data_IF_207262377878
#
_entry.id   IF_207262377878
#
_cell.length_a   1.000
_cell.length_b   1.000
_cell.length_c   1.000
_cell.angle_alpha   90.00
_cell.angle_beta   90.00
_cell.angle_gamma   90.00
#
_symmetry.space_group_name_H-M   'P 1'
#
loop_
_entity.id
_entity.type
_entity.pdbx_description
1 polymer ?
#
# COMPACT_ATOMS: atom_id res chain seq x y z
N UNK A 1 -38.82 26.27 -27.95
CA UNK A 1 -38.71 24.96 -26.74
C UNK A 1 -37.60 25.23 -26.72
N UNK A 2 -36.60 25.70 -26.59
CA UNK A 2 -34.67 26.12 -26.14
C UNK A 2 -34.54 27.01 -25.33
N UNK A 3 -35.35 27.96 -25.10
CA UNK A 3 -34.69 29.10 -24.30
C UNK A 3 -35.17 28.56 -22.83
N UNK A 4 -36.04 27.70 -22.36
CA UNK A 4 -36.38 27.31 -20.88
C UNK A 4 -35.43 26.68 -20.51
N UNK A 5 -34.58 25.79 -21.08
CA UNK A 5 -33.38 24.75 -20.92
C UNK A 5 -32.43 25.85 -20.48
N UNK A 6 -32.04 26.85 -21.23
CA UNK A 6 -30.94 27.73 -21.25
C UNK A 6 -31.31 28.63 -19.98
N UNK A 7 -32.10 29.14 -20.06
CA UNK A 7 -32.44 29.69 -18.35
C UNK A 7 -32.32 28.99 -17.08
N UNK A 8 -33.04 28.26 -16.94
CA UNK A 8 -32.93 26.77 -16.09
C UNK A 8 -31.38 26.68 -16.06
N UNK A 9 -31.01 26.44 -16.75
CA UNK A 9 -29.25 26.28 -16.65
C UNK A 9 -28.69 27.46 -15.94
N UNK A 10 -28.76 28.64 -16.03
CA UNK A 10 -28.05 29.58 -15.93
C UNK A 10 -28.16 30.30 -14.44
N UNK A 11 -29.48 29.57 -14.31
CA UNK A 11 -30.32 29.69 -12.65
C UNK A 11 -29.24 29.44 -11.72
N UNK A 12 -28.99 27.79 -12.22
CA UNK A 12 -28.47 27.40 -11.31
C UNK A 12 -26.83 26.90 -11.13
N UNK A 13 -26.51 27.85 -12.50
CA UNK A 13 -24.97 28.06 -12.33
C UNK A 13 -24.67 29.32 -11.69
N UNK A 14 -25.17 30.50 -11.23
CA UNK A 14 -24.62 31.46 -10.40
C UNK A 14 -25.02 31.30 -8.97
N UNK A 15 -25.48 29.75 -8.04
CA UNK A 15 -25.77 30.24 -6.65
C UNK A 15 -24.41 29.86 -6.35
N UNK A 16 -23.73 31.09 -5.63
CA UNK A 16 -22.87 30.59 -4.70
C UNK A 16 -22.50 29.30 -3.82
N UNK A 17 -21.72 28.35 -4.20
CA UNK A 17 -21.08 27.71 -3.74
C UNK A 17 -21.11 27.94 -2.11
N UNK A 18 -21.95 27.43 -1.26
CA UNK A 18 -21.50 27.88 0.40
C UNK A 18 -20.85 26.63 0.79
N UNK A 19 -19.75 27.05 0.69
CA UNK A 19 -18.85 26.03 1.35
C UNK A 19 -18.85 26.00 3.01
N UNK A 20 -19.28 26.51 3.70
CA UNK A 20 -19.75 26.32 5.21
C UNK A 20 -21.19 25.60 5.20
N UNK A 21 -21.76 25.36 3.82
CA UNK A 21 -22.94 24.20 4.28
C UNK A 21 -22.39 22.92 3.93
N UNK A 22 -21.17 22.85 3.37
CA UNK A 22 -20.71 21.29 2.82
C UNK A 22 -20.04 20.96 4.27
N UNK A 23 -19.39 22.01 4.52
CA UNK A 23 -18.39 21.74 6.04
C UNK A 23 -19.28 21.27 7.37
N UNK A 24 -20.66 21.75 7.28
CA UNK A 24 -21.55 21.09 8.08
C UNK A 24 -22.05 20.18 7.89
N UNK A 25 -22.41 19.69 6.54
CA UNK A 25 -23.27 18.17 6.68
C UNK A 25 -21.44 17.52 7.01
N UNK A 26 -20.50 17.68 6.44
CA UNK A 26 -19.14 16.48 7.09
C UNK A 26 -19.42 16.59 8.29
N UNK A 27 -19.22 17.50 9.20
CA UNK A 27 -19.34 17.80 10.69
C UNK A 27 -20.75 16.72 11.34
N UNK A 28 -21.61 17.14 10.91
CA UNK A 28 -22.48 16.23 11.62
C UNK A 28 -22.70 14.85 11.21
N UNK A 29 -22.20 14.36 9.81
CA UNK A 29 -21.61 13.23 9.51
C UNK A 29 -21.05 12.01 10.72
N UNK A 30 -19.81 12.95 10.64
CA UNK A 30 -19.01 12.19 11.94
C UNK A 30 -19.37 12.29 12.94
N UNK A 31 -20.18 12.98 13.86
CA UNK A 31 -21.11 13.12 15.13
C UNK A 31 -21.48 11.70 15.27
N UNK A 32 -22.18 11.29 14.18
CA UNK A 32 -23.23 10.23 14.26
C UNK A 32 -22.62 9.27 14.05
N UNK A 33 -21.09 9.01 13.31
CA UNK A 33 -20.47 7.66 12.97
C UNK A 33 -19.66 7.63 14.64
N UNK A 34 -19.77 8.37 15.16
CA UNK A 34 -19.05 8.91 16.99
C UNK A 34 -20.15 8.00 17.55
N UNK A 35 -21.31 8.21 17.47
CA UNK A 35 -22.40 7.71 18.74
C UNK A 35 -22.92 6.61 18.46
N UNK A 36 -22.28 5.75 17.17
CA UNK A 36 -22.57 4.30 16.97
C UNK A 36 -21.34 3.00 17.30
N UNK A 37 -19.93 4.04 18.05
CA UNK A 37 -19.01 3.27 18.25
C UNK A 37 -19.26 3.20 19.82
N UNK A 38 -20.00 3.91 20.10
CA UNK A 38 -19.83 3.92 21.87
C UNK A 38 -20.91 2.83 22.23
N UNK A 39 -21.54 2.47 21.54
CA UNK A 39 -22.44 1.38 21.94
C UNK A 39 -22.13 -0.03 21.42
N UNK A 40 -21.29 -0.41 21.21
CA UNK A 40 -20.49 -1.34 20.36
C UNK A 40 -19.37 -1.88 20.92
N UNK A 41 -18.99 -1.98 22.10
CA UNK A 41 -17.44 -1.72 22.90
C UNK A 41 -17.26 -3.54 23.34
N UNK A 42 -16.97 -4.95 22.26
CA UNK A 42 -16.45 -5.61 22.18
C UNK A 42 -15.79 -6.20 20.88
N UNK A 43 -15.04 -6.58 21.19
CA UNK A 43 -13.90 -7.44 20.28
C UNK A 43 -13.64 -6.82 19.19
N UNK A 44 -12.82 -5.82 18.64
CA UNK A 44 -12.69 -6.02 17.19
C UNK A 44 -10.95 -5.82 17.06
N UNK A 45 -9.91 -6.95 17.71
CA UNK A 45 -8.72 -6.58 17.08
C UNK A 45 -8.41 -7.82 16.35
N UNK A 46 -7.68 -7.27 15.00
CA UNK A 46 -7.56 -8.26 13.51
C UNK A 46 -8.32 -8.11 12.43
N UNK A 47 -8.35 -7.39 11.85
CA UNK A 47 -8.51 -7.05 10.38
C UNK A 47 -7.88 -6.09 9.59
N UNK A 48 -6.96 -5.64 9.52
CA UNK A 48 -6.72 -4.47 8.97
C UNK A 48 -5.31 -4.16 8.40
N UNK A 49 -5.28 -5.01 7.34
CA UNK A 49 -3.60 -4.68 6.44
C UNK A 49 -3.81 -4.96 4.52
N UNK A 50 -5.01 -6.11 4.78
CA UNK A 50 -5.94 -5.85 2.88
C UNK A 50 -6.19 -4.43 2.22
N UNK A 51 -6.74 -3.70 2.96
CA UNK A 51 -7.44 -2.33 2.30
C UNK A 51 -6.88 -1.57 1.90
N UNK A 52 -5.07 -1.44 1.98
CA UNK A 52 -4.41 -0.54 0.86
C UNK A 52 -4.18 -1.04 -0.17
N UNK A 53 -4.45 -2.54 -0.50
CA UNK A 53 -5.00 -3.12 -2.19
C UNK A 53 -6.18 -2.68 -3.03
N UNK A 54 -7.03 -2.61 -2.38
CA UNK A 54 -8.32 -2.16 -2.72
C UNK A 54 -8.66 -0.52 -3.32
N UNK A 55 -7.52 0.49 -2.96
CA UNK A 55 -7.84 1.60 -3.50
C UNK A 55 -6.72 1.66 -5.02
N UNK A 56 -7.50 0.49 -6.06
CA UNK A 56 -6.45 0.29 -7.28
C UNK A 56 -7.01 1.56 -7.87
N UNK A 57 -5.90 2.20 -8.04
CA UNK A 57 -5.44 3.29 -8.87
C UNK A 57 -5.78 2.07 -10.33
N UNK A 58 -6.68 2.11 -10.87
CA UNK A 58 -7.13 1.12 -11.87
C UNK A 58 -6.12 1.86 -12.94
N UNK A 59 -4.73 1.72 -12.95
CA UNK A 59 -3.89 1.34 -14.28
C UNK A 59 -4.82 0.88 -15.26
N UNK A 60 -6.24 1.73 -16.10
CA UNK A 60 -6.72 1.44 -17.14
C UNK A 60 -4.99 1.10 -18.32
N UNK A 61 -4.32 -0.25 -18.29
CA UNK A 61 -3.46 -0.39 -19.62
C UNK A 61 -4.05 0.22 -20.62
N UNK A 62 -2.77 1.21 -20.56
CA UNK A 62 -2.74 1.35 -22.03
C UNK A 62 -1.91 0.62 -22.80
N UNK A 63 -3.03 0.04 -23.78
CA UNK A 63 -2.61 -1.06 -24.66
C UNK A 63 -1.29 0.05 -25.34
N UNK A 64 0.05 0.13 -25.33
CA UNK A 64 0.83 0.80 -25.79
C UNK A 64 2.30 0.49 -24.95
N UNK A 65 3.06 -0.90 -25.42
CA UNK A 65 4.17 -1.13 -26.05
C UNK A 65 4.49 -2.68 -25.45
N UNK A 66 5.09 -3.73 -26.16
CA UNK A 66 5.47 -5.25 -26.05
C UNK A 66 6.33 -4.87 -24.80
N UNK A 67 6.29 -5.24 -23.75
CA UNK A 67 7.06 -5.68 -22.32
C UNK A 67 8.74 -6.17 -22.94
N UNK A 68 9.53 -5.07 -22.90
CA UNK A 68 10.82 -6.06 -23.06
C UNK A 68 11.38 -7.13 -22.34
N UNK A 69 11.54 -8.34 -22.43
CA UNK A 69 11.54 -9.24 -21.69
C UNK A 69 12.32 -9.04 -20.59
N UNK A 70 12.36 -9.02 -18.81
CA UNK A 70 13.08 -8.83 -18.33
C UNK A 70 14.29 -9.81 -18.47
N UNK A 71 15.94 -9.52 -18.34
CA UNK A 71 16.85 -9.93 -18.61
C UNK A 71 16.60 -11.23 -17.33
N UNK A 72 16.73 -12.64 -18.06
CA UNK A 72 16.43 -14.00 -17.04
C UNK A 72 17.34 -13.43 -15.67
N UNK A 73 17.35 -13.65 -14.78
CA UNK A 73 18.14 -13.67 -13.28
C UNK A 73 17.68 -12.53 -12.17
N UNK A 74 17.69 -11.50 -12.42
CA UNK A 74 18.01 -10.14 -11.97
C UNK A 74 16.62 -9.90 -11.79
N UNK A 75 16.03 -9.93 -10.40
CA UNK A 75 14.57 -9.53 -10.31
C UNK A 75 15.35 -7.97 -9.66
N UNK A 76 14.25 -6.88 -9.59
CA UNK A 76 14.63 -5.39 -9.48
C UNK A 76 14.11 -5.36 -7.69
N UNK A 77 15.23 -4.49 -7.23
CA UNK A 77 15.23 -4.83 -6.15
C UNK A 77 14.93 -3.28 -5.29
N UNK A 78 14.64 -3.38 -3.82
CA UNK A 78 15.13 -1.86 -3.12
C UNK A 78 16.62 -2.01 -2.94
N UNK A 79 17.47 -0.58 -2.35
CA UNK A 79 18.48 -0.88 -2.58
C UNK A 79 19.05 -1.46 -0.86
N UNK A 80 20.33 -2.19 -1.37
CA UNK A 80 20.23 -3.25 0.03
C UNK A 80 21.40 -2.09 1.53
N UNK A 81 21.04 -3.04 2.60
CA UNK A 81 21.47 -1.79 3.55
C UNK A 81 22.56 -3.01 4.01
N UNK A 82 24.08 -2.31 3.70
CA UNK A 82 24.93 -3.49 4.38
C UNK A 82 25.22 -3.89 5.86
N UNK A 83 25.39 -4.68 6.84
CA UNK A 83 25.43 -4.75 7.78
C UNK A 83 24.38 -4.60 9.43
N UNK A 84 23.41 -4.20 8.32
CA UNK A 84 22.25 -4.28 9.32
C UNK A 84 21.80 -5.71 9.45
N UNK A 85 20.61 -6.00 10.51
CA UNK A 85 20.40 -7.17 10.97
C UNK A 85 19.63 -7.73 9.91
N UNK A 86 19.87 -8.97 9.67
CA UNK A 86 18.77 -9.82 9.17
C UNK A 86 18.06 -10.54 9.75
N UNK A 87 17.06 -11.19 9.27
CA UNK A 87 15.54 -11.17 9.91
C UNK A 87 15.91 -12.99 9.93
N UNK A 88 17.07 -13.76 9.01
CA UNK A 88 17.29 -15.13 9.55
C UNK A 88 18.62 -15.39 10.61
N UNK A 89 18.94 -14.58 10.98
CA UNK A 89 19.56 -14.56 12.64
C UNK A 89 19.16 -13.67 13.77
N UNK A 90 17.86 -12.99 13.41
CA UNK A 90 17.37 -11.68 14.40
C UNK A 90 16.08 -11.53 13.90
N UNK A 91 15.17 -12.60 14.38
CA UNK A 91 13.57 -12.50 13.98
C UNK A 91 12.91 -11.45 14.04
N UNK A 92 13.59 -10.66 15.79
CA UNK A 92 12.86 -9.74 16.26
C UNK A 92 12.74 -8.01 15.51
N UNK A 93 13.96 -8.60 14.40
CA UNK A 93 14.11 -7.03 13.36
C UNK A 93 13.25 -7.07 12.18
N UNK A 94 12.08 -8.08 11.73
CA UNK A 94 11.66 -8.15 11.27
C UNK A 94 10.18 -7.06 11.12
N UNK A 95 9.88 -6.07 10.71
CA UNK A 95 9.08 -4.82 10.83
C UNK A 95 9.19 -4.26 11.90
N UNK A 96 10.49 -4.26 12.72
CA UNK A 96 10.76 -3.53 13.93
C UNK A 96 10.93 -2.20 13.36
N UNK A 97 11.21 -1.93 12.15
CA UNK A 97 11.63 -0.24 11.42
C UNK A 97 10.67 -0.69 10.54
N UNK A 98 9.88 0.18 10.35
CA UNK A 98 9.17 0.28 8.56
C UNK A 98 9.64 0.65 7.50
N UNK A 99 11.05 1.02 7.63
CA UNK A 99 11.97 1.92 6.52
C UNK A 99 12.92 0.82 6.34
N UNK A 100 12.66 -0.69 6.48
CA UNK A 100 13.43 -2.03 5.96
C UNK A 100 12.62 -2.93 6.02
N UNK A 101 12.87 -3.35 4.76
CA UNK A 101 12.84 -4.85 4.64
C UNK A 101 13.94 -5.99 4.29
N UNK A 102 13.26 -6.82 5.00
CA UNK A 102 13.77 -7.71 5.44
C UNK A 102 13.45 -9.91 4.14
N UNK A 103 12.19 -9.60 3.87
CA UNK A 103 11.44 -10.27 3.02
C UNK A 103 12.17 -10.15 1.30
N UNK A 104 12.55 -11.26 0.73
CA UNK A 104 13.12 -11.22 -0.68
C UNK A 104 12.84 -12.66 -0.86
N UNK A 105 13.38 -13.21 -2.66
CA UNK A 105 13.00 -14.06 -3.53
C UNK A 105 14.25 -14.05 -4.11
N UNK A 106 14.62 -15.48 -4.73
CA UNK A 106 15.79 -15.46 -5.70
C UNK A 106 14.96 -16.23 -6.98
N UNK A 107 15.50 -15.70 -8.25
CA UNK A 107 15.13 -16.70 -9.55
C UNK A 107 13.96 -17.21 -9.41
N UNK A 108 13.31 -15.61 -9.81
CA UNK A 108 11.93 -15.38 -10.35
C UNK A 108 11.77 -14.99 -11.71
N UNK A 109 11.84 -15.48 -12.52
CA UNK A 109 11.33 -14.98 -13.93
C UNK A 109 10.09 -14.33 -14.71
N UNK A 110 10.16 -13.50 -15.47
CA UNK A 110 9.15 -13.29 -16.28
C UNK A 110 8.48 -12.66 -14.85
N UNK A 111 9.26 -11.80 -13.88
CA UNK A 111 7.83 -11.08 -13.22
C UNK A 111 8.05 -9.75 -14.05
N UNK A 112 6.58 -9.16 -13.58
CA UNK A 112 6.18 -7.82 -14.33
C UNK A 112 6.24 -6.56 -13.45
N UNK A 113 5.79 -6.68 -11.88
CA UNK A 113 5.51 -6.10 -11.11
C UNK A 113 6.05 -6.78 -9.76
N UNK A 114 6.73 -5.97 -8.91
CA UNK A 114 7.20 -6.59 -7.40
C UNK A 114 6.98 -5.06 -6.28
N UNK A 115 6.33 -5.26 -5.27
CA UNK A 115 5.95 -4.71 -4.46
C UNK A 115 6.66 -5.15 -3.01
N UNK A 116 7.92 -4.29 -2.23
CA UNK A 116 8.01 -4.65 -1.09
C UNK A 116 7.33 -3.55 -0.14
N UNK A 117 6.63 -4.23 0.98
CA UNK A 117 6.19 -3.41 1.86
C UNK A 117 6.45 -3.63 3.39
N UNK A 118 6.59 -2.68 4.10
CA UNK A 118 7.14 -3.06 6.12
C UNK A 118 6.21 -2.30 6.47
N UNK A 119 6.10 -3.01 7.58
CA UNK A 119 4.82 -2.44 8.88
C UNK A 119 5.48 -2.91 10.31
N UNK A 120 4.55 -2.30 11.33
CA UNK A 120 5.47 -2.97 12.62
C UNK A 120 4.83 -4.33 12.60
N UNK A 121 5.83 -5.28 12.88
CA UNK A 121 5.58 -6.62 13.06
C UNK A 121 5.06 -7.63 12.32
N UNK A 122 5.11 -7.06 10.71
CA UNK A 122 4.31 -7.94 9.82
C UNK A 122 5.36 -6.87 8.65
N UNK A 123 5.69 -7.96 7.36
CA UNK A 123 6.34 -7.07 6.19
C UNK A 123 5.86 -8.19 4.74
N UNK A 124 5.76 -7.60 3.99
CA UNK A 124 5.16 -8.57 2.99
C UNK A 124 5.82 -8.00 1.40
N UNK A 125 5.74 -9.36 0.51
CA UNK A 125 6.03 -8.78 -0.67
C UNK A 125 4.99 -9.47 -1.90
N UNK A 126 4.97 -8.64 -2.92
CA UNK A 126 3.63 -9.53 -4.03
C UNK A 126 3.94 -9.02 -5.24
N UNK A 127 3.94 -9.73 -6.45
CA UNK A 127 4.11 -9.59 -7.51
C UNK A 127 3.33 -10.16 -8.67
N UNK A 128 3.76 -10.21 -9.85
CA UNK A 128 3.18 -11.05 -10.83
C UNK A 128 4.06 -12.03 -11.16
N UNK A 129 4.39 -12.85 -11.39
CA UNK A 129 4.70 -13.31 -12.42
C UNK A 129 4.66 -14.65 -13.35
N UNK A 130 5.45 -14.82 -14.88
CA UNK A 130 5.45 -16.12 -15.30
C UNK A 130 5.24 -17.45 -14.29
N UNK A 131 6.49 -17.60 -13.72
CA UNK A 131 6.74 -18.82 -12.90
C UNK A 131 5.99 -19.16 -12.16
N UNK A 132 5.18 -18.19 -11.56
CA UNK A 132 4.01 -18.29 -10.06
C UNK A 132 2.46 -18.04 -10.91
N UNK A 133 2.52 -18.12 -12.25
CA UNK A 133 1.48 -18.16 -13.08
C UNK A 133 0.51 -17.44 -13.11
N UNK A 134 0.80 -16.14 -12.20
CA UNK A 134 0.36 -15.30 -12.16
C UNK A 134 0.63 -14.02 -10.98
N UNK A 135 -0.04 -14.00 -10.12
CA UNK A 135 -0.14 -13.11 -8.86
C UNK A 135 0.52 -14.03 -7.99
N UNK A 136 0.94 -13.62 -6.94
CA UNK A 136 1.76 -14.34 -5.54
C UNK A 136 2.13 -12.70 -4.66
N UNK A 137 1.75 -13.48 -3.57
CA UNK A 137 2.12 -12.77 -2.54
C UNK A 137 2.64 -13.52 -1.43
N UNK A 138 3.68 -13.03 -0.60
CA UNK A 138 4.96 -13.44 0.48
C UNK A 138 4.57 -12.59 1.50
N UNK A 139 3.98 -13.44 2.37
CA UNK A 139 4.03 -12.54 3.99
C UNK A 139 4.78 -12.79 4.93
N UNK A 140 5.57 -11.68 6.06
CA UNK A 140 5.94 -12.34 7.39
C UNK A 140 5.74 -11.90 8.48
N UNK A 141 5.67 -12.72 9.42
CA UNK A 141 5.17 -11.74 10.89
C UNK A 141 5.93 -12.55 11.80
N UNK A 142 5.53 -12.37 13.13
CA UNK A 142 6.45 -12.89 14.22
C UNK A 142 5.07 -13.62 14.98
N UNK A 143 4.18 -13.65 14.29
CA UNK A 143 3.05 -14.01 15.11
C UNK A 143 1.90 -14.29 13.99
N UNK A 144 1.63 -15.90 13.83
CA UNK A 144 1.24 -16.53 13.04
C UNK A 144 -0.12 -16.01 12.07
N UNK A 145 -0.56 -15.64 13.68
CA UNK A 145 -2.40 -15.33 13.50
C UNK A 145 -2.35 -13.73 12.59
N UNK A 146 -1.14 -13.32 12.42
CA UNK A 146 -1.02 -11.91 11.42
C UNK A 146 -0.89 -12.41 10.08
N UNK A 147 -0.61 -13.32 9.74
CA UNK A 147 -0.56 -13.62 7.98
C UNK A 147 -2.14 -13.91 7.74
N UNK A 148 -2.26 -13.69 6.40
CA UNK A 148 -3.69 -13.81 6.30
C UNK A 148 -4.23 -15.21 6.05
N UNK A 149 -5.63 -15.25 5.83
CA UNK A 149 -5.59 -16.83 5.08
C UNK A 149 -5.79 -17.97 6.17
N UNK A 150 -5.83 -17.45 7.53
CA UNK A 150 -5.81 -18.09 8.52
C UNK A 150 -7.08 -19.63 8.81
N UNK A 151 -8.06 -19.45 7.85
CA UNK A 151 -8.82 -20.81 7.33
C UNK A 151 -8.56 -21.27 6.38
N UNK A 152 -8.85 -22.88 6.32
CA UNK A 152 -8.90 -23.35 5.02
C UNK A 152 -8.67 -25.13 5.94
N UNK A 153 -8.51 -25.97 4.51
CA UNK A 153 -8.06 -27.35 4.50
C UNK A 153 -6.42 -27.18 4.65
N UNK A 154 -6.34 -28.20 6.03
CA UNK A 154 -4.93 -28.15 5.86
C UNK A 154 -4.24 -29.17 5.48
N UNK A 155 -3.05 -29.54 4.86
CA UNK A 155 -2.36 -30.24 4.38
C UNK A 155 -0.81 -30.22 4.79
N UNK A 156 -0.15 -31.52 5.92
CA UNK A 156 1.11 -31.60 6.36
C UNK A 156 2.17 -31.22 4.69
N UNK A 157 3.35 -30.52 4.45
CA UNK A 157 4.13 -30.22 3.96
C UNK A 157 5.23 -30.15 4.49
N UNK A 158 6.39 -29.60 3.63
CA UNK A 158 8.41 -29.22 3.94
C UNK A 158 8.24 -28.15 3.03
N UNK A 159 8.89 -26.98 3.23
CA UNK A 159 9.75 -25.82 2.80
C UNK A 159 11.15 -26.04 2.94
N UNK A 160 11.97 -26.77 2.44
CA UNK A 160 13.46 -26.83 2.19
C UNK A 160 14.11 -27.26 3.22
N UNK A 161 12.66 -28.68 3.81
CA UNK A 161 13.35 -29.60 4.69
C UNK A 161 12.59 -29.15 6.56
N UNK A 162 12.05 -28.05 6.26
CA UNK A 162 11.28 -27.32 7.05
C UNK A 162 9.71 -28.31 7.14
N UNK A 163 9.23 -28.61 8.72
CA UNK A 163 7.79 -28.74 8.86
C UNK A 163 7.06 -27.01 8.10
N UNK A 164 6.14 -27.53 7.33
CA UNK A 164 5.09 -26.47 6.49
C UNK A 164 3.57 -27.06 6.16
N UNK A 165 2.87 -26.13 6.41
CA UNK A 165 1.55 -26.45 5.70
C UNK A 165 0.98 -26.01 4.84
N UNK A 166 0.80 -26.70 3.97
CA UNK A 166 -0.46 -26.05 2.68
C UNK A 166 -1.65 -25.84 2.95
N UNK A 167 -2.09 -24.89 2.34
CA UNK A 167 -3.71 -24.28 3.59
C UNK A 167 -4.16 -24.34 1.79
N UNK A 168 -5.45 -24.63 1.51
CA UNK A 168 -6.61 -24.58 0.92
C UNK A 168 -7.47 -23.26 1.57
N UNK A 169 -6.90 -22.07 1.23
CA UNK A 169 -7.69 -20.58 1.96
C UNK A 169 -9.22 -21.14 1.27
N UNK A 170 -10.45 -21.59 2.50
CA UNK A 170 -11.44 -20.85 2.28
C UNK A 170 -12.20 -19.72 2.94
N UNK A 171 -12.81 -19.12 2.34
CA UNK A 171 -13.50 -18.40 3.20
C UNK A 171 -14.55 -18.78 4.73
N UNK A 172 -14.56 -17.64 5.46
CA UNK A 172 -15.52 -18.14 6.61
C UNK A 172 -16.77 -18.61 6.36
N UNK A 173 -17.47 -18.05 5.21
CA UNK A 173 -18.68 -17.41 4.38
C UNK A 173 -18.77 -18.66 3.20
N UNK A 174 -17.56 -19.44 2.76
CA UNK A 174 -17.34 -20.20 1.84
C UNK A 174 -17.62 -19.66 0.05
N UNK A 175 -17.93 -18.00 0.16
CA UNK A 175 -17.53 -16.77 -0.87
C UNK A 175 -16.39 -16.72 -1.23
N UNK A 176 -16.12 -16.25 -2.71
CA UNK A 176 -14.77 -15.85 -2.95
C UNK A 176 -14.79 -14.14 -3.00
N UNK A 177 -13.36 -13.55 -2.81
CA UNK A 177 -14.03 -12.09 -2.49
C UNK A 177 -12.60 -11.54 -3.15
N UNK A 178 -12.45 -10.70 -4.00
CA UNK A 178 -11.73 -10.12 -5.45
C UNK A 178 -10.98 -9.29 -4.63
N UNK A 179 -11.46 -8.52 -3.56
CA UNK A 179 -10.48 -8.10 -2.41
C UNK A 179 -9.75 -8.42 -1.57
N UNK A 180 -9.35 -9.73 -1.32
CA UNK A 180 -8.09 -10.96 -0.76
C UNK A 180 -7.42 -10.95 -1.48
N UNK A 181 -6.25 -11.05 -0.95
CA UNK A 181 -5.19 -11.77 -2.03
C UNK A 181 -5.23 -12.66 -2.64
N UNK A 182 -5.17 -12.53 -3.98
CA UNK A 182 -6.03 -13.05 -5.04
C UNK A 182 -5.33 -15.04 -5.10
N UNK A 183 -4.97 -15.43 -4.42
CA UNK A 183 -4.11 -16.63 -4.00
C UNK A 183 -5.33 -17.64 -3.61
N UNK A 184 -5.88 -18.81 -3.97
CA UNK A 184 -6.51 -20.10 -2.87
C UNK A 184 -5.63 -20.76 -2.51
N UNK A 185 -4.71 -21.09 -2.33
CA UNK A 185 -3.53 -21.71 -2.30
C UNK A 185 -2.61 -21.30 -1.46
N UNK A 186 -1.80 -21.65 -0.21
CA UNK A 186 -0.80 -20.96 0.32
C UNK A 186 -0.33 -22.17 0.67
N UNK A 187 1.51 -21.88 1.18
CA UNK A 187 2.33 -22.31 1.96
C UNK A 187 2.39 -21.73 3.62
N UNK A 188 2.41 -21.84 4.20
CA UNK A 188 3.27 -21.48 5.60
C UNK A 188 3.64 -22.42 6.32
N UNK A 189 5.37 -21.50 6.88
CA UNK A 189 5.78 -22.18 7.67
C UNK A 189 6.66 -21.40 8.91
N UNK A 190 7.04 -22.12 9.83
CA UNK A 190 7.92 -21.39 10.57
C UNK A 190 9.30 -21.52 10.15
N UNK A 191 9.61 -19.93 9.09
CA UNK A 191 11.26 -20.06 8.63
C UNK A 191 12.81 -19.81 9.66
N UNK A 192 12.18 -19.61 10.89
CA UNK A 192 13.04 -20.02 11.67
C UNK A 192 12.42 -19.59 13.17
N UNK A 193 13.05 -19.90 14.19
CA UNK A 193 12.27 -19.74 15.40
C UNK A 193 11.55 -18.19 15.69
N UNK A 194 10.21 -18.28 16.17
CA UNK A 194 9.62 -17.28 16.62
C UNK A 194 8.89 -16.05 14.83
N UNK A 195 9.07 -16.51 13.90
CA UNK A 195 8.96 -16.05 12.42
C UNK A 195 8.38 -17.20 11.84
N UNK A 196 7.11 -16.58 11.29
CA UNK A 196 6.16 -17.39 10.50
C UNK A 196 6.49 -16.87 8.85
N UNK A 197 6.67 -17.32 7.47
CA UNK A 197 6.08 -16.98 6.66
C UNK A 197 4.89 -17.92 5.78
N UNK A 198 4.71 -17.30 5.23
CA UNK A 198 3.62 -17.20 4.35
C UNK A 198 3.19 -17.02 2.92
N UNK A 199 3.54 -18.05 1.60
CA UNK A 199 3.17 -17.55 0.57
C UNK A 199 1.74 -18.04 -0.06
N UNK A 200 1.07 -17.25 -0.89
CA UNK A 200 -0.28 -17.02 -0.86
C UNK A 200 -0.21 -17.02 -2.73
N UNK A 201 -0.81 -18.02 -3.31
CA UNK A 201 -1.21 -18.17 -5.02
C UNK A 201 -2.50 -18.05 -5.62
N UNK A 202 -2.54 -18.20 -6.46
CA UNK A 202 -4.16 -18.50 -7.51
C UNK A 202 -3.44 -19.55 -8.57
N UNK A 203 -2.09 -20.20 -8.28
CA UNK A 203 -1.55 -21.43 -9.24
C UNK A 203 -1.79 -22.47 -8.62
N UNK A 204 -2.20 -22.96 -7.41
CA UNK A 204 -1.93 -24.16 -6.57
C UNK A 204 -1.15 -24.34 -6.09
N UNK A 205 -0.83 -25.54 -5.09
CA UNK A 205 -0.67 -25.75 -3.66
C UNK A 205 1.40 -25.95 -4.42
N UNK A 206 1.24 -26.47 -5.07
CA UNK A 206 3.09 -26.88 -6.13
C UNK A 206 3.70 -25.42 -6.46
N UNK A 207 2.90 -24.39 -6.92
CA UNK A 207 3.07 -22.81 -6.81
C UNK A 207 3.78 -22.51 -5.91
N UNK A 208 2.88 -22.75 -4.80
CA UNK A 208 3.14 -21.94 -3.49
C UNK A 208 4.29 -22.71 -3.18
N UNK A 209 4.21 -23.78 -3.35
CA UNK A 209 5.61 -24.58 -2.93
C UNK A 209 6.90 -24.12 -3.19
N UNK A 210 7.12 -24.09 -4.68
CA UNK A 210 7.96 -23.47 -5.52
C UNK A 210 8.40 -21.92 -4.75
N UNK A 211 7.07 -21.06 -4.84
CA UNK A 211 7.94 -19.88 -4.27
C UNK A 211 8.61 -19.98 -3.18
N UNK A 212 7.93 -20.70 -2.20
CA UNK A 212 8.41 -20.70 -0.76
C UNK A 212 9.37 -21.02 -0.62
N UNK A 213 10.33 -21.91 -1.56
CA UNK A 213 12.06 -22.92 -1.45
C UNK A 213 12.84 -21.20 -2.27
N UNK A 214 12.05 -20.32 -2.73
CA UNK A 214 12.73 -19.21 -2.75
C UNK A 214 13.08 -18.20 -1.94
N UNK A 215 12.50 -17.93 -0.98
CA UNK A 215 12.07 -17.04 0.37
C UNK A 215 13.68 -17.30 0.66
N UNK A 216 14.05 -15.88 0.69
CA UNK A 216 14.63 -15.06 1.62
C UNK A 216 15.13 -14.54 2.85
N UNK A 217 15.57 -14.78 3.79
CA UNK A 217 15.83 -13.85 4.56
C UNK A 217 16.99 -13.60 5.55
N UNK A 218 18.04 -13.98 4.91
CA UNK A 218 19.53 -13.30 4.85
C UNK A 218 19.90 -11.85 4.24
N UNK A 219 18.84 -11.08 4.04
CA UNK A 219 19.60 -9.50 3.67
C UNK A 219 18.28 -8.89 3.84
N UNK A 220 19.00 -7.34 4.06
CA UNK A 220 18.31 -6.37 4.31
C UNK A 220 17.78 -5.26 3.33
N UNK A 221 16.95 -4.72 3.23
CA UNK A 221 16.62 -3.50 1.98
C UNK A 221 16.39 -2.34 2.90
N UNK A 222 16.64 -1.31 2.40
CA UNK A 222 15.89 0.17 2.48
C UNK A 222 14.73 -0.19 2.06
N UNK A 223 13.56 0.63 2.78
CA UNK A 223 12.55 2.03 2.08
C UNK A 223 13.43 2.89 1.42
N UNK A 224 12.69 2.67 -0.16
CA UNK A 224 13.20 3.56 -1.17
C UNK A 224 12.04 4.37 -1.48
N UNK A 225 12.36 5.34 -1.85
CA UNK A 225 10.75 5.93 -2.47
C UNK A 225 11.37 7.41 -3.04
N UNK A 226 10.57 7.85 -4.21
CA UNK A 226 10.94 8.64 -5.24
C UNK A 226 10.83 9.82 -4.71
N UNK A 227 11.19 10.76 -3.48
CA UNK A 227 10.52 12.13 -3.07
C UNK A 227 11.22 11.83 -1.88
N UNK A 228 11.63 12.95 -1.39
CA UNK A 228 11.75 13.88 -0.09
C UNK A 228 10.74 14.36 0.62
N UNK A 229 10.55 14.25 1.98
CA UNK A 229 9.82 15.41 2.39
C UNK A 229 10.31 16.16 3.55
N UNK A 230 10.09 17.59 3.38
CA UNK A 230 11.08 18.01 4.29
C UNK A 230 10.41 19.42 5.05
N UNK A 231 10.70 19.28 6.44
CA UNK A 231 10.24 20.98 7.09
C UNK A 231 9.47 20.15 7.76
N UNK A 232 8.95 18.82 7.89
CA UNK A 232 8.19 18.06 8.62
C UNK A 232 8.61 17.98 10.34
N UNK A 233 7.69 18.25 11.61
CA UNK A 233 7.99 18.08 12.63
C UNK A 233 8.88 16.65 12.90
N UNK A 234 9.16 16.88 13.87
CA UNK A 234 10.24 15.39 14.73
C UNK A 234 9.17 14.81 15.40
N UNK A 235 8.02 14.52 15.53
CA UNK A 235 6.91 13.88 15.87
C UNK A 235 6.09 13.04 14.72
N UNK A 236 6.27 13.31 13.44
CA UNK A 236 5.81 12.46 12.47
C UNK A 236 6.60 11.42 12.09
N UNK A 237 6.06 10.07 11.93
CA UNK A 237 6.58 8.91 12.10
C UNK A 237 5.80 8.33 10.79
N UNK A 238 6.93 7.73 9.90
CA UNK A 238 6.86 6.31 8.92
C UNK A 238 6.06 5.42 10.09
N UNK A 239 4.73 4.63 9.31
CA UNK A 239 4.15 3.66 10.17
C UNK A 239 3.89 2.58 9.10
N UNK A 240 4.39 2.58 7.89
CA UNK A 240 4.59 1.58 6.59
C UNK A 240 5.41 2.44 6.00
N UNK A 241 6.46 1.52 5.38
CA UNK A 241 6.86 1.97 3.79
C UNK A 241 6.64 0.76 2.45
N UNK A 242 6.67 1.17 1.21
CA UNK A 242 6.39 0.19 0.41
C UNK A 242 7.39 0.86 -0.99
N UNK A 243 8.01 0.33 -1.38
CA UNK A 243 9.18 0.53 -2.72
C UNK A 243 8.20 -0.60 -3.84
N UNK A 244 7.56 -0.49 -4.76
CA UNK A 244 7.48 -1.31 -6.01
C UNK A 244 8.33 -1.04 -7.49
N UNK A 245 8.44 -1.76 -8.37
CA UNK A 245 8.63 -2.49 -9.52
C UNK A 245 7.55 -2.64 -10.33
N UNK A 246 7.75 -1.50 -11.67
CA UNK A 246 6.89 -2.66 -12.58
C UNK A 246 6.93 -1.81 -14.05
N UNK A 247 7.21 -2.50 -14.75
CA UNK A 247 7.28 -2.06 -15.89
C UNK A 247 8.82 -1.87 -16.08
N UNK A 248 9.97 -1.84 -15.24
CA UNK A 248 10.95 -0.89 -15.35
C UNK A 248 10.94 -0.13 -14.72
N UNK A 249 10.02 0.75 -14.08
CA UNK A 249 9.67 1.79 -13.25
C UNK A 249 9.93 1.31 -12.36
N UNK A 250 10.46 2.13 -11.00
CA UNK A 250 10.91 2.58 -9.69
C UNK A 250 9.50 3.23 -8.92
N UNK A 251 8.88 2.95 -7.73
CA UNK A 251 8.18 3.93 -7.58
C UNK A 251 8.24 3.05 -6.07
N UNK A 252 7.15 4.22 -5.12
CA UNK A 252 7.18 4.35 -3.44
C UNK A 252 6.36 5.00 -2.94
N UNK A 253 6.39 4.75 -1.65
CA UNK A 253 5.24 5.42 -0.39
C UNK A 253 5.38 5.18 0.72
N UNK A 254 4.78 5.96 1.33
CA UNK A 254 4.57 5.65 2.64
C UNK A 254 3.61 6.24 3.79
N UNK A 255 3.25 5.47 4.69
CA UNK A 255 2.05 5.91 5.27
C UNK A 255 3.35 6.69 6.62
N UNK A 256 2.34 7.94 6.74
CA UNK A 256 2.99 8.62 8.00
C UNK A 256 1.45 8.70 9.12
N UNK A 257 2.08 8.66 10.15
CA UNK A 257 1.35 9.18 11.53
C UNK A 257 1.82 10.70 11.94
N UNK A 258 0.97 11.57 12.45
CA UNK A 258 0.86 13.09 12.32
C UNK A 258 1.65 12.88 14.09
N UNK A 259 1.91 11.56 14.89
CA UNK A 259 2.79 11.95 16.00
C UNK A 259 1.42 11.92 17.08
N UNK A 260 0.09 11.51 16.92
CA UNK A 260 -0.96 11.63 17.42
C UNK A 260 -1.48 10.60 17.86
N UNK A 261 -1.10 10.15 19.23
CA UNK A 261 -1.44 8.98 20.33
C UNK A 261 -3.16 8.65 20.56
N UNK A 262 -4.10 9.56 20.39
CA UNK A 262 -5.38 9.98 20.39
C UNK A 262 -5.78 8.54 19.54
N UNK A 263 -7.16 8.00 20.25
CA UNK A 263 -7.98 7.13 19.21
C UNK A 263 -8.25 7.45 18.15
N UNK A 264 -8.01 8.74 17.42
CA UNK A 264 -8.64 9.13 16.60
C UNK A 264 -6.84 9.28 15.49
N UNK A 265 -6.65 7.94 15.24
CA UNK A 265 -5.65 7.93 14.49
C UNK A 265 -5.41 7.86 13.28
N UNK A 266 -4.78 8.69 12.58
CA UNK A 266 -5.09 9.53 11.18
C UNK A 266 -3.90 8.73 10.73
N UNK A 267 -3.87 7.70 9.09
CA UNK A 267 -2.58 7.77 8.15
C UNK A 267 -3.03 8.08 7.40
N UNK A 268 -1.67 9.05 7.04
CA UNK A 268 -1.75 10.03 6.35
C UNK A 268 -0.53 8.90 4.67
N UNK A 269 -1.15 8.37 3.89
CA UNK A 269 -0.05 8.07 2.54
C UNK A 269 0.31 9.38 1.75
N UNK A 270 1.81 8.79 1.56
CA UNK A 270 2.35 9.39 0.18
C UNK A 270 2.96 9.07 -0.31
N UNK A 271 2.76 9.20 -1.95
CA UNK A 271 3.15 8.07 -2.82
C UNK A 271 3.77 8.95 -4.20
N UNK A 272 3.88 8.60 -5.52
CA UNK A 272 4.30 8.81 -6.82
C UNK A 272 3.63 7.64 -7.31
N UNK A 273 2.87 8.15 -8.41
CA UNK A 273 2.79 7.41 -10.13
C UNK A 273 3.46 8.59 -10.96
N UNK A 274 3.29 7.84 -11.70
CA UNK A 274 4.10 8.29 -13.32
C UNK A 274 3.03 8.52 -14.37
N UNK A 275 2.15 8.37 -14.27
CA UNK A 275 0.61 8.77 -14.66
C UNK A 275 0.41 10.22 -15.34
N UNK A 276 -0.16 10.86 -15.99
CA UNK A 276 -0.41 12.04 -16.01
C UNK A 276 -1.62 12.05 -14.94
N UNK A 277 -1.92 13.52 -14.28
CA UNK A 277 -2.90 13.97 -13.91
C UNK A 277 -4.27 13.72 -14.19
N UNK A 278 -5.04 12.73 -13.54
CA UNK A 278 -6.40 12.75 -13.78
C UNK A 278 -7.49 13.57 -14.05
N UNK A 279 -6.98 15.00 -13.65
CA UNK A 279 -7.69 15.94 -13.92
C UNK A 279 -6.61 17.12 -14.06
N UNK A 280 -7.01 18.42 -14.29
CA UNK A 280 -6.05 19.92 -14.29
C UNK A 280 -6.39 20.43 -12.78
N UNK A 281 -5.63 20.69 -12.07
CA UNK A 281 -5.21 21.40 -10.96
C UNK A 281 -6.29 22.41 -10.94
N UNK A 282 -7.27 22.30 -9.83
CA UNK A 282 -8.48 23.08 -9.69
C UNK A 282 -8.41 24.02 -8.35
N UNK A 283 -7.22 23.65 -7.74
CA UNK A 283 -7.57 24.35 -6.39
C UNK A 283 -5.75 24.57 -5.69
N UNK A 284 -5.40 25.39 -4.39
CA UNK A 284 -4.37 25.22 -4.11
C UNK A 284 -3.84 24.91 -2.72
N UNK A 285 -3.08 24.12 -2.20
CA UNK A 285 -2.73 23.71 -1.32
C UNK A 285 -1.56 23.76 -1.22
N UNK A 286 -1.13 24.50 0.25
CA UNK A 286 0.24 24.67 0.36
C UNK A 286 0.72 25.91 -0.22
N UNK A 287 0.28 26.69 -0.91
CA UNK A 287 0.51 27.43 -2.25
C UNK A 287 0.82 26.39 -3.24
N UNK A 288 0.60 25.31 -3.41
CA UNK A 288 0.92 24.66 -4.47
C UNK A 288 -0.44 24.16 -5.25
N UNK A 289 -0.28 24.55 -6.66
CA UNK A 289 -1.58 23.87 -7.49
C UNK A 289 -2.03 22.19 -7.38
N UNK A 290 -3.06 22.14 -6.90
CA UNK A 290 -3.72 20.68 -7.00
C UNK A 290 -4.73 20.17 -7.33
N UNK A 291 -4.77 18.77 -7.57
CA UNK A 291 -6.70 18.35 -7.75
C UNK A 291 -7.04 18.16 -6.76
N UNK A 292 -7.78 18.15 -6.26
CA UNK A 292 -8.88 17.38 -5.03
C UNK A 292 -9.68 16.87 -5.71
N UNK A 293 -9.77 15.26 -4.85
CA UNK A 293 -11.20 14.64 -5.12
C UNK A 293 -11.47 14.32 -4.04
N UNK A 294 -12.50 14.38 -3.93
CA UNK A 294 -14.00 14.22 -2.99
C UNK A 294 -13.64 12.36 -2.30
N UNK A 295 -14.26 12.37 -1.58
CA UNK A 295 -14.82 10.92 -1.27
C UNK A 295 -15.51 10.40 -1.93
N UNK A 296 -15.63 9.29 -2.70
CA UNK A 296 -16.67 8.54 -3.94
C UNK A 296 -17.88 8.48 -2.64
N UNK A 297 -19.12 8.63 -2.80
CA UNK A 297 -20.07 8.41 -1.99
C UNK A 297 -20.96 7.10 -2.28
N UNK A 298 -21.14 6.36 -1.69
CA UNK A 298 -20.90 4.71 -1.47
C UNK A 298 -20.52 3.26 -1.86
N UNK A 299 -18.62 4.11 -2.06
CA UNK A 299 -18.03 3.38 -2.10
C UNK A 299 -17.15 3.24 -0.53
N UNK A 300 -17.54 1.77 -0.70
CA UNK A 300 -16.69 1.51 0.80
C UNK A 300 -15.23 1.70 1.04
N UNK A 301 -14.71 2.79 1.65
CA UNK A 301 -13.03 3.06 1.85
C UNK A 301 -12.43 3.88 0.90
N UNK A 302 -13.37 4.22 -0.43
CA UNK A 302 -12.90 5.79 -0.81
C UNK A 302 -12.86 6.66 0.38
N UNK A 303 -11.33 7.20 -0.21
CA UNK A 303 -11.27 8.42 0.90
C UNK A 303 -11.13 9.68 -0.35
N UNK A 304 -11.58 11.21 0.24
CA UNK A 304 -10.52 11.94 -0.64
C UNK A 304 -9.20 11.97 -0.62
N UNK A 305 -9.01 12.22 -1.77
CA UNK A 305 -7.32 12.49 -1.81
C UNK A 305 -6.84 13.67 -2.76
N UNK A 306 -5.67 13.83 -2.98
CA UNK A 306 -4.96 15.03 -3.35
C UNK A 306 -3.93 14.64 -4.34
N UNK A 307 -4.14 14.88 -5.57
CA UNK A 307 -3.26 15.07 -6.68
C UNK A 307 -2.10 16.35 -6.77
N UNK A 308 -1.04 16.40 -6.66
CA UNK A 308 -0.34 17.46 -7.00
C UNK A 308 0.80 16.63 -8.60
N UNK A 309 0.70 17.57 -9.57
CA UNK A 309 1.78 17.67 -10.69
C UNK A 309 2.77 18.41 -10.37
N UNK A 310 3.72 17.03 -11.13
CA UNK A 310 5.19 18.30 -10.73
C UNK A 310 5.74 17.13 -12.65
N UNK A 311 7.30 17.78 -12.73
CA UNK A 311 7.83 17.54 -14.16
C UNK A 311 8.10 16.21 -14.00
N UNK A 312 7.61 14.90 -14.72
CA UNK A 312 7.71 13.55 -14.45
C UNK A 312 6.78 12.85 -13.92
N UNK A 313 5.32 13.24 -13.50
CA UNK A 313 4.53 12.34 -12.71
C UNK A 313 3.91 13.50 -11.42
N UNK A 314 2.82 12.49 -10.84
CA UNK A 314 1.87 12.97 -10.21
C UNK A 314 2.72 12.36 -8.32
N UNK A 315 2.28 13.20 -7.85
CA UNK A 315 2.18 12.90 -6.07
C UNK A 315 1.11 12.98 -5.72
N UNK A 316 0.80 11.69 -4.86
CA UNK A 316 -0.71 11.46 -4.34
C UNK A 316 -0.44 11.29 -2.58
N UNK A 317 -1.50 12.25 -2.05
CA UNK A 317 -1.90 11.99 -0.92
C UNK A 317 -3.09 11.74 -0.53
N UNK A 318 -3.28 10.75 0.74
CA UNK A 318 -4.72 10.24 1.24
C UNK A 318 -4.13 10.27 2.68
N UNK A 319 -5.67 10.82 3.55
CA UNK A 319 -5.62 10.39 4.61
C UNK A 319 -6.75 9.02 4.55
N UNK A 320 -6.20 8.39 5.67
CA UNK A 320 -7.07 7.20 6.39
C UNK A 320 -7.44 6.91 7.82
N UNK A 321 -8.25 6.18 7.82
CA UNK A 321 -9.44 5.91 8.95
C UNK A 321 -10.43 7.25 9.41
N UNK A 322 -9.92 8.27 9.66
CA UNK A 322 -10.90 9.18 10.26
C UNK A 322 -11.07 10.74 9.14
N UNK A 323 -11.74 11.47 10.23
CA UNK A 323 -11.85 12.91 9.40
C UNK A 323 -10.20 13.65 8.78
N UNK A 324 -10.23 14.10 7.51
CA UNK A 324 -9.63 15.41 6.78
C UNK A 324 -8.77 15.53 7.68
N UNK A 325 -7.68 15.95 8.13
CA UNK A 325 -6.91 17.10 8.87
C UNK A 325 -6.28 17.52 7.74
N UNK A 326 -7.05 18.98 7.21
CA UNK A 326 -6.67 19.08 6.02
C UNK A 326 -5.35 20.36 6.15
N UNK A 327 -5.35 20.73 6.94
CA UNK A 327 -3.90 21.40 7.67
C UNK A 327 -2.65 20.65 7.70
N UNK A 328 -2.46 19.04 8.37
CA UNK A 328 -1.68 18.58 7.95
C UNK A 328 -1.51 17.68 6.31
N UNK A 329 -2.32 17.49 5.77
CA UNK A 329 -2.29 17.39 4.06
C UNK A 329 -1.89 18.26 3.93
N UNK A 330 -2.13 19.68 3.64
CA UNK A 330 -1.37 20.90 2.95
C UNK A 330 -0.16 21.10 3.38
N UNK A 331 0.67 20.40 4.58
CA UNK A 331 1.60 20.39 5.26
C UNK A 331 2.41 19.36 4.56
N UNK A 332 1.95 18.05 4.37
CA UNK A 332 2.80 17.65 3.56
C UNK A 332 2.60 17.43 1.99
N UNK A 333 1.59 18.39 1.33
CA UNK A 333 1.84 18.81 0.16
C UNK A 333 3.04 20.18 -0.17
N UNK A 334 3.21 20.76 0.73
CA UNK A 334 3.86 21.51 0.98
C UNK A 334 5.68 21.33 1.23
N UNK A 335 5.70 19.95 1.98
CA UNK A 335 6.70 18.89 2.15
C UNK A 335 7.43 18.54 1.06
N UNK A 336 6.17 17.83 0.17
CA UNK A 336 6.67 16.87 -1.06
C UNK A 336 7.72 17.73 -1.57
N UNK A 337 9.04 16.93 -2.09
CA UNK A 337 10.15 17.06 -2.94
C UNK A 337 9.93 16.09 -3.92
N UNK A 338 9.57 15.89 -4.88
CA UNK A 338 9.89 14.85 -5.79
C UNK A 338 11.24 14.57 -6.70
N UNK A 339 11.71 13.43 -6.65
CA UNK A 339 13.03 12.85 -7.65
C UNK A 339 12.51 12.55 -8.71
N UNK A 340 12.92 13.17 -9.74
CA UNK A 340 13.15 12.07 -11.11
C UNK A 340 14.20 11.40 -11.68
N UNK A 341 15.26 11.28 -11.14
CA UNK A 341 16.22 10.23 -11.16
C UNK A 341 15.99 9.10 -10.92
N UNK A 342 15.53 8.16 -12.34
CA UNK A 342 15.20 6.96 -11.74
C UNK A 342 15.85 5.22 -11.20
N UNK A 343 16.97 5.80 -10.55
CA UNK A 343 17.78 5.50 -10.16
C UNK A 343 17.60 4.58 -8.74
N UNK A 344 17.23 4.13 -8.06
CA UNK A 344 16.43 3.54 -7.24
C UNK A 344 18.21 4.09 -5.90
N UNK A 345 18.67 3.77 -5.90
CA UNK A 345 20.29 3.72 -5.49
C UNK A 345 19.99 5.58 -5.22
N UNK A 346 20.12 6.38 -5.78
CA UNK A 346 20.15 7.47 -5.51
C UNK A 346 19.35 8.35 -4.61
N UNK A 347 18.23 7.31 -4.69
CA UNK A 347 16.79 8.12 -3.98
C UNK A 347 17.26 8.23 -2.30
N UNK A 348 16.76 9.64 -1.35
CA UNK A 348 17.47 9.30 0.01
C UNK A 348 17.07 8.67 0.67
N UNK A 349 18.01 7.99 2.05
CA UNK A 349 18.18 7.29 2.74
C UNK A 349 16.47 6.93 3.55
N UNK A 350 16.02 8.09 3.72
CA UNK A 350 14.57 8.11 4.45
C UNK A 350 14.29 9.35 3.89
N UNK A 351 12.41 8.73 3.78
CA UNK A 351 11.73 9.66 3.39
C UNK A 351 11.52 10.78 4.45
N UNK A 352 11.89 11.18 5.43
CA UNK A 352 12.12 12.06 6.51
C UNK A 352 13.44 13.06 6.35
N UNK A 353 13.35 14.34 6.60
CA UNK A 353 14.29 14.75 7.33
C UNK A 353 15.32 14.33 8.26
#
# INVERSE_FOLDING_TARGET
>A
MTEIISAALRDRAEGDIHVERLLSAVHTGVRRRRRRRLLGTACAVVAVGALAAGGGLVFSGTRGAPVRPASVGDIARPPRVDGAPVAAFTPSSLGSDPTLFHLDLTGLDGWGTLRWSARTGYEDLRGFSADAGGEFFVEASQVRDKLSGQGGEISPTEVNGLPAEAVRITRPDGAFNQAAPQGTDAVRWEAVPDLWVQVVVSGGPDVAMRIAERVRLDRTYRCAVPFHLTGLDAQVRVVKCETWFSGGEALGGVWLNNGSTSVDYTEYYVGIGRAEPTKPPTESMGGRAVAVFPAQTGVVGATAHVEYPYDGGVGFFFPFYSSVDDPFLALLVTAFQPITDPDVNTWPRSPLP
#
